data_IF_487744633838
#
_entry.id   IF_487744633838
#
_cell.length_a   1.000
_cell.length_b   1.000
_cell.length_c   1.000
_cell.angle_alpha   90.00
_cell.angle_beta   90.00
_cell.angle_gamma   90.00
#
_symmetry.space_group_name_H-M   'P 1'
#
loop_
_entity.id
_entity.type
_entity.pdbx_description
1 polymer ?
#
# COMPACT_ATOMS: atom_id res chain seq x y z
N UNK A 1 0.21 62.25 -10.52
CA UNK A 1 -0.40 63.22 -9.74
C UNK A 1 0.02 64.47 -10.80
N UNK A 2 -1.40 65.48 -10.72
CA UNK A 2 -1.39 66.58 -11.68
C UNK A 2 -1.60 67.71 -10.95
N UNK A 3 -0.18 68.66 -11.31
CA UNK A 3 -0.24 69.94 -10.79
C UNK A 3 -0.48 71.27 -11.45
N UNK A 4 -1.36 72.25 -11.22
CA UNK A 4 -1.47 73.09 -12.47
C UNK A 4 -0.56 74.39 -12.47
N UNK A 5 -0.35 74.94 -13.08
CA UNK A 5 0.52 75.89 -13.80
C UNK A 5 -0.30 77.15 -13.69
N UNK A 6 0.16 77.92 -12.98
CA UNK A 6 -0.40 79.66 -12.93
C UNK A 6 0.44 80.58 -13.38
N UNK A 7 -0.63 81.31 -14.30
CA UNK A 7 0.29 82.73 -15.14
C UNK A 7 0.15 84.26 -13.93
N UNK A 8 0.69 84.84 -13.89
CA UNK A 8 0.65 85.88 -13.57
C UNK A 8 -0.13 86.28 -13.32
N UNK A 9 -1.40 86.28 -13.30
CA UNK A 9 -3.10 86.26 -13.12
C UNK A 9 -3.44 85.62 -11.80
N UNK A 10 -2.62 84.85 -11.36
CA UNK A 10 -3.14 83.20 -10.60
C UNK A 10 -4.09 82.63 -11.14
N UNK A 11 -4.45 83.04 -12.72
CA UNK A 11 -5.22 82.07 -13.42
C UNK A 11 -4.69 80.62 -14.17
N UNK A 12 -5.06 79.48 -14.37
CA UNK A 12 -4.37 78.63 -14.29
C UNK A 12 -4.20 78.17 -16.06
N UNK A 13 -2.91 78.58 -16.76
CA UNK A 13 -2.78 77.88 -17.82
C UNK A 13 -2.11 76.87 -18.12
N UNK A 14 -1.98 75.96 -17.25
CA UNK A 14 -1.69 74.58 -18.00
C UNK A 14 -1.67 73.70 -16.65
N UNK A 15 -1.22 72.63 -17.47
CA UNK A 15 -0.65 71.62 -16.16
C UNK A 15 0.11 70.78 -16.42
N UNK A 16 0.88 70.17 -15.62
CA UNK A 16 2.62 69.28 -15.52
C UNK A 16 2.26 68.22 -14.60
N UNK A 17 2.38 66.83 -15.33
CA UNK A 17 1.71 65.67 -14.61
C UNK A 17 3.11 64.53 -14.41
N UNK A 18 3.11 64.04 -13.08
CA UNK A 18 4.03 63.48 -13.00
C UNK A 18 3.70 61.75 -12.87
N UNK A 19 3.78 60.62 -14.52
CA UNK A 19 3.29 59.68 -14.08
C UNK A 19 4.31 58.78 -13.39
N UNK A 20 4.18 57.77 -12.38
CA UNK A 20 4.90 56.42 -11.93
C UNK A 20 4.17 55.53 -12.64
N UNK A 21 5.55 54.55 -13.23
CA UNK A 21 5.09 53.18 -14.43
C UNK A 21 4.55 52.44 -13.48
N UNK A 22 3.19 51.71 -13.34
CA UNK A 22 2.50 50.67 -12.50
C UNK A 22 2.18 49.47 -13.20
N UNK A 23 3.08 49.03 -13.98
CA UNK A 23 3.06 47.70 -15.03
C UNK A 23 4.02 46.71 -14.11
N UNK A 24 4.98 46.96 -13.52
CA UNK A 24 5.67 46.28 -12.81
C UNK A 24 5.23 45.87 -11.66
N UNK A 25 4.37 46.88 -10.93
CA UNK A 25 3.33 46.47 -9.61
C UNK A 25 2.30 45.65 -9.87
N UNK A 26 1.49 46.02 -10.95
CA UNK A 26 0.48 44.97 -11.80
C UNK A 26 1.24 44.15 -11.72
N UNK A 27 2.04 43.67 -12.31
CA UNK A 27 2.49 41.92 -12.73
C UNK A 27 3.09 41.39 -11.47
N UNK A 28 3.88 42.28 -10.34
CA UNK A 28 3.63 41.60 -9.16
C UNK A 28 3.11 41.04 -8.28
N UNK A 29 1.57 42.12 -8.67
CA UNK A 29 0.14 41.42 -7.89
C UNK A 29 -0.18 40.49 -8.50
N UNK A 30 -0.40 40.44 -9.71
CA UNK A 30 -0.84 38.99 -10.54
C UNK A 30 -0.20 37.78 -10.19
N UNK A 31 1.55 38.19 -10.15
CA UNK A 31 2.20 37.34 -9.81
C UNK A 31 2.15 36.38 -8.21
N UNK A 32 1.95 37.38 -7.15
CA UNK A 32 1.46 37.43 -5.90
C UNK A 32 0.43 36.33 -5.81
N UNK A 33 -0.88 36.76 -6.46
CA UNK A 33 -1.90 36.21 -6.40
C UNK A 33 -2.10 34.98 -6.94
N UNK A 34 -1.41 34.58 -8.59
CA UNK A 34 -1.38 33.13 -8.56
C UNK A 34 0.06 32.20 -7.89
N UNK A 35 1.07 32.95 -7.08
CA UNK A 35 1.34 32.26 -6.18
C UNK A 35 0.13 31.50 -5.23
N UNK A 36 -0.06 32.57 -4.60
CA UNK A 36 -1.42 32.14 -3.49
C UNK A 36 -2.23 31.25 -3.49
N UNK A 37 -3.04 31.29 -4.84
CA UNK A 37 -4.02 30.03 -5.77
C UNK A 37 -2.90 29.01 -5.59
N UNK A 38 -1.98 29.11 -6.55
CA UNK A 38 -1.13 27.67 -6.82
C UNK A 38 -0.91 27.40 -4.99
N UNK A 39 -0.32 27.89 -4.14
CA UNK A 39 0.19 27.60 -3.05
C UNK A 39 -1.37 26.44 -2.36
N UNK A 40 -2.34 27.52 -2.30
CA UNK A 40 -3.45 27.11 -1.61
C UNK A 40 -4.04 25.73 -2.49
N UNK A 41 -3.83 25.31 -3.84
CA UNK A 41 -4.13 24.27 -4.25
C UNK A 41 -3.62 22.91 -3.90
N UNK A 42 -1.73 23.12 -3.56
CA UNK A 42 -0.71 22.56 -3.18
C UNK A 42 -1.07 21.96 -1.71
N UNK A 43 -1.93 22.98 -0.73
CA UNK A 43 -2.34 22.56 0.68
C UNK A 43 -3.26 21.15 0.61
N UNK A 44 -4.54 21.50 -0.10
CA UNK A 44 -5.37 20.41 -0.57
C UNK A 44 -4.75 19.63 -1.20
N UNK A 45 -3.84 19.29 -2.05
CA UNK A 45 -3.63 18.12 -2.74
C UNK A 45 -2.56 17.58 -1.64
N UNK A 46 -1.70 18.28 -1.00
CA UNK A 46 -1.23 17.84 0.11
C UNK A 46 -1.87 16.70 1.29
N UNK A 47 -2.88 17.32 1.82
CA UNK A 47 -4.14 16.94 2.56
C UNK A 47 -4.42 15.86 2.30
N UNK A 48 -4.55 15.73 0.92
CA UNK A 48 -5.09 14.37 -0.03
C UNK A 48 -3.98 13.64 0.39
N UNK A 49 -2.84 13.77 0.30
CA UNK A 49 -2.05 12.53 0.17
C UNK A 49 -1.52 12.07 1.67
N UNK A 50 -1.49 12.88 2.44
CA UNK A 50 -1.93 12.82 3.90
C UNK A 50 -2.53 11.56 4.12
N UNK A 51 -4.12 12.14 4.32
CA UNK A 51 -5.21 11.09 4.35
C UNK A 51 -4.73 9.75 3.43
N UNK A 52 -4.14 9.95 1.79
CA UNK A 52 -4.21 8.73 1.56
C UNK A 52 -3.15 7.84 1.79
N UNK A 53 -1.99 8.40 2.39
CA UNK A 53 -0.94 7.86 3.22
C UNK A 53 -1.35 6.96 4.54
N UNK A 54 -2.02 7.35 5.22
CA UNK A 54 -2.86 7.05 6.36
C UNK A 54 -3.85 5.81 5.82
N UNK A 55 -4.42 5.85 4.96
CA UNK A 55 -5.77 4.65 4.57
C UNK A 55 -4.26 3.30 4.42
N UNK A 56 -3.28 4.11 3.52
CA UNK A 56 -2.26 2.96 2.56
C UNK A 56 -1.49 2.12 4.23
N UNK A 57 -1.23 2.80 4.92
CA UNK A 57 -1.09 2.26 6.50
C UNK A 57 -1.67 1.68 6.97
N UNK A 58 -3.23 1.59 7.44
CA UNK A 58 -4.29 1.14 8.04
C UNK A 58 -4.02 -0.14 7.11
N UNK A 59 -4.17 -0.09 5.64
CA UNK A 59 -4.14 -1.58 5.05
C UNK A 59 -3.07 -2.44 4.60
N UNK A 60 -2.19 -1.58 5.57
CA UNK A 60 -0.54 -2.40 4.96
C UNK A 60 -0.88 -3.46 6.64
N UNK A 61 -1.06 -2.55 7.93
CA UNK A 61 -1.47 -3.39 8.71
C UNK A 61 -2.67 -4.40 9.08
N UNK A 62 -3.18 -4.13 7.97
CA UNK A 62 -4.45 -5.48 8.11
C UNK A 62 -3.61 -6.38 7.23
N UNK A 63 -3.19 -6.32 5.85
CA UNK A 63 -2.31 -6.92 5.41
C UNK A 63 -1.35 -7.95 6.15
N UNK A 64 -0.71 -7.55 6.76
CA UNK A 64 0.08 -8.25 8.05
C UNK A 64 -0.48 -9.00 9.13
N UNK A 65 -1.82 -8.38 9.44
CA UNK A 65 -2.58 -9.34 10.39
C UNK A 65 -3.11 -10.40 9.26
N UNK A 66 -3.48 -10.08 8.38
CA UNK A 66 -3.99 -10.96 7.68
C UNK A 66 -3.23 -12.29 7.06
N UNK A 67 -1.81 -12.25 6.91
CA UNK A 67 -0.79 -12.91 6.39
C UNK A 67 -0.39 -13.88 7.80
N UNK A 68 -0.42 -13.28 8.95
CA UNK A 68 0.05 -13.76 10.30
C UNK A 68 -1.13 -14.77 10.49
N UNK A 69 -2.27 -14.28 9.81
CA UNK A 69 -3.85 -15.82 10.33
C UNK A 69 -3.63 -16.79 9.29
N UNK A 70 -3.25 -16.15 7.89
CA UNK A 70 -3.02 -17.05 7.25
C UNK A 70 -1.56 -17.72 7.21
N UNK A 71 -0.46 -17.55 7.97
CA UNK A 71 0.37 -18.30 8.46
C UNK A 71 0.02 -19.67 9.57
N UNK A 72 -0.83 -19.22 10.36
CA UNK A 72 -1.94 -20.19 11.19
C UNK A 72 -2.72 -21.54 11.00
N UNK A 73 -3.06 -20.74 9.69
CA UNK A 73 -3.72 -21.97 8.77
C UNK A 73 -3.22 -23.12 8.48
N UNK A 74 -2.17 -22.60 7.30
CA UNK A 74 -1.24 -23.63 6.82
C UNK A 74 -0.82 -23.92 8.07
N UNK A 75 0.02 -23.16 8.98
CA UNK A 75 0.30 -24.90 10.03
C UNK A 75 -0.89 -25.76 10.43
N UNK A 76 -1.78 -25.44 10.30
CA UNK A 76 -2.88 -26.28 11.30
C UNK A 76 -3.03 -27.27 10.16
N UNK A 77 -3.17 -26.97 8.17
CA UNK A 77 -3.40 -27.76 7.30
C UNK A 77 -2.30 -28.87 6.79
N UNK A 78 -0.46 -28.35 7.91
CA UNK A 78 0.32 -28.84 7.41
C UNK A 78 0.13 -30.01 8.99
N UNK A 79 -0.34 -30.21 10.01
CA UNK A 79 -0.52 -31.11 10.69
C UNK A 79 -1.63 -31.92 10.37
N UNK A 80 -2.62 -31.53 9.96
CA UNK A 80 -3.72 -32.44 9.06
C UNK A 80 -2.79 -33.19 8.13
N UNK A 81 -2.17 -32.56 7.11
CA UNK A 81 -1.67 -33.47 6.15
C UNK A 81 -0.64 -34.88 6.35
N UNK A 82 -0.09 -34.28 7.94
CA UNK A 82 1.15 -35.28 8.45
C UNK A 82 0.15 -36.46 9.19
N UNK A 83 -1.02 -36.06 9.77
CA UNK A 83 -1.81 -36.69 10.09
C UNK A 83 -2.23 -37.87 9.25
N UNK A 84 -3.08 -37.47 8.50
CA UNK A 84 -3.34 -38.27 6.79
C UNK A 84 -2.12 -39.25 6.43
N UNK A 85 -0.88 -38.49 6.14
CA UNK A 85 0.36 -39.53 6.32
C UNK A 85 0.53 -40.65 6.91
N UNK A 86 0.67 -40.42 8.33
CA UNK A 86 0.35 -41.10 9.35
C UNK A 86 -0.38 -42.37 9.37
N UNK A 87 -1.90 -41.97 8.94
CA UNK A 87 -3.14 -42.60 8.79
C UNK A 87 -2.40 -43.84 7.58
N UNK A 88 -2.51 -43.53 6.68
CA UNK A 88 -1.92 -43.75 5.25
C UNK A 88 -0.54 -44.75 5.75
N UNK A 89 0.05 -44.83 6.12
CA UNK A 89 0.89 -45.65 6.56
C UNK A 89 0.34 -46.94 7.27
N UNK A 90 -0.51 -46.20 8.37
CA UNK A 90 -0.99 -47.47 9.63
C UNK A 90 -1.76 -48.67 8.36
N UNK A 91 -2.92 -47.97 7.46
CA UNK A 91 -3.77 -48.72 6.79
C UNK A 91 -2.68 -49.06 5.87
N UNK A 92 -1.63 -49.00 5.23
CA UNK A 92 -0.39 -49.95 4.44
C UNK A 92 -0.27 -51.19 4.87
N UNK A 93 0.64 -50.92 6.10
CA UNK A 93 0.22 -52.06 7.26
C UNK A 93 -0.61 -53.20 7.44
N UNK A 94 -2.07 -52.46 7.50
CA UNK A 94 -3.12 -53.47 8.02
C UNK A 94 -3.51 -54.28 6.56
N UNK A 95 -3.49 -53.61 5.37
CA UNK A 95 -3.38 -53.79 4.02
C UNK A 95 -2.46 -55.24 4.04
N UNK A 96 -0.99 -54.78 3.99
CA UNK A 96 -0.24 -55.76 4.40
C UNK A 96 -0.21 -57.00 5.05
N UNK A 97 -0.67 -57.14 6.25
CA UNK A 97 -1.34 -58.20 7.18
C UNK A 97 -1.92 -58.64 6.49
N UNK A 98 -3.44 -58.16 5.82
CA UNK A 98 -4.61 -58.53 5.56
C UNK A 98 -4.18 -59.56 3.69
N UNK A 99 -3.18 -59.30 3.23
CA UNK A 99 -2.76 -59.93 2.17
C UNK A 99 -1.90 -61.14 2.41
N UNK A 100 -0.52 -61.54 3.47
CA UNK A 100 -0.07 -62.54 4.00
C UNK A 100 -1.39 -63.22 4.55
N UNK A 101 -2.41 -63.34 5.60
CA UNK A 101 -3.48 -63.47 5.74
C UNK A 101 -4.02 -64.45 4.44
N UNK A 102 -4.79 -63.67 3.59
CA UNK A 102 -5.55 -64.45 2.65
C UNK A 102 -4.41 -65.15 1.54
N UNK A 103 -2.82 -64.70 1.47
CA UNK A 103 -2.26 -65.89 1.21
C UNK A 103 -1.97 -67.19 1.78
N UNK A 104 -1.75 -66.88 3.06
CA UNK A 104 -1.84 -68.26 3.91
C UNK A 104 -3.17 -68.72 3.88
N UNK A 105 -4.01 -68.43 4.13
CA UNK A 105 -5.87 -69.33 3.60
C UNK A 105 -5.68 -70.04 2.03
N UNK A 106 -4.73 -69.51 1.05
CA UNK A 106 -4.96 -70.55 -0.29
C UNK A 106 -5.89 -69.95 -1.11
N UNK A 107 -6.33 -70.65 -1.30
CA UNK A 107 -7.75 -70.42 -2.62
C UNK A 107 -8.80 -69.89 -1.98
N UNK A 108 -8.84 -70.20 -0.36
CA UNK A 108 -9.83 -69.73 0.15
C UNK A 108 -9.78 -68.14 0.82
N UNK A 109 -8.66 -67.55 0.33
CA UNK A 109 -8.19 -66.19 0.25
C UNK A 109 -7.55 -65.46 -0.45
N UNK A 110 -8.48 -66.03 -1.62
CA UNK A 110 -8.36 -65.35 -3.11
C UNK A 110 -8.99 -64.05 -3.69
N UNK A 111 -10.13 -63.81 -2.36
CA UNK A 111 -11.09 -62.85 -2.95
C UNK A 111 -10.89 -61.74 -1.55
N UNK A 112 -9.73 -62.01 -0.61
CA UNK A 112 -9.28 -61.42 0.43
C UNK A 112 -8.03 -60.62 -0.30
N UNK A 113 -7.32 -61.28 -0.31
CA UNK A 113 -6.23 -60.96 -1.46
C UNK A 113 -6.33 -59.43 -2.08
N UNK A 114 -7.21 -59.85 -3.48
CA UNK A 114 -7.18 -58.47 -4.33
C UNK A 114 -7.96 -57.06 -3.37
N UNK A 115 -9.07 -57.14 -2.46
CA UNK A 115 -9.27 -56.32 -1.14
C UNK A 115 -8.49 -55.92 -0.79
N UNK A 116 -7.37 -56.43 0.18
CA UNK A 116 -5.97 -56.19 0.82
C UNK A 116 -4.70 -55.22 0.04
N UNK A 117 -5.23 -55.77 -1.62
CA UNK A 117 -4.23 -55.23 -2.83
C UNK A 117 -4.63 -53.70 -2.86
N UNK A 118 -6.31 -53.79 -3.05
CA UNK A 118 -6.63 -52.24 -3.53
C UNK A 118 -6.55 -51.36 -2.33
N UNK A 119 -6.69 -51.83 -0.83
CA UNK A 119 -6.55 -50.98 0.75
C UNK A 119 -5.54 -50.57 0.50
N UNK A 120 -4.45 -51.69 -0.05
CA UNK A 120 -2.89 -51.05 -0.08
C UNK A 120 -2.58 -49.91 -1.13
N UNK A 121 -3.28 -49.70 -2.05
CA UNK A 121 -2.86 -48.98 -3.44
C UNK A 121 -3.84 -47.24 -2.69
N UNK A 122 -5.11 -47.70 -2.44
CA UNK A 122 -5.47 -46.67 -1.75
C UNK A 122 -4.51 -45.82 -0.58
N UNK A 123 -3.70 -46.67 0.25
CA UNK A 123 -2.88 -46.53 1.40
C UNK A 123 -2.04 -45.30 0.88
N UNK A 124 -1.05 -45.66 -0.45
CA UNK A 124 -0.34 -45.59 -1.20
C UNK A 124 -0.92 -43.88 -2.04
N UNK A 125 -2.12 -43.82 -2.41
CA UNK A 125 -2.30 -42.60 -2.70
C UNK A 125 -2.49 -41.96 -1.98
N UNK A 126 -3.35 -42.15 -0.72
CA UNK A 126 -3.55 -41.09 0.43
C UNK A 126 -2.32 -40.29 0.80
N UNK A 127 -0.94 -41.15 0.57
CA UNK A 127 0.29 -40.60 1.27
C UNK A 127 0.64 -39.51 0.39
N UNK A 128 0.51 -40.35 -0.72
CA UNK A 128 1.04 -39.10 -1.96
C UNK A 128 0.40 -37.66 -2.11
N UNK A 129 -0.48 -37.86 -1.94
CA UNK A 129 -1.96 -36.92 -1.99
C UNK A 129 -1.78 -35.91 -0.61
N UNK A 130 -1.16 -36.56 0.71
CA UNK A 130 -0.71 -35.63 1.54
C UNK A 130 0.73 -34.68 1.35
N UNK A 131 1.68 -35.26 0.31
CA UNK A 131 2.45 -34.87 0.34
C UNK A 131 2.61 -33.88 -0.68
N UNK A 132 1.74 -34.15 -1.69
CA UNK A 132 1.27 -32.72 -2.64
C UNK A 132 0.47 -31.58 -1.85
N UNK A 133 -0.31 -31.93 -0.95
CA UNK A 133 -1.02 -31.01 0.37
C UNK A 133 0.09 -30.20 0.89
N UNK A 134 1.55 -30.62 1.26
CA UNK A 134 2.26 -30.64 1.96
C UNK A 134 3.21 -29.33 0.71
N UNK A 135 3.69 -29.62 -0.22
CA UNK A 135 4.02 -28.70 -1.25
C UNK A 135 3.50 -27.58 -1.53
N UNK A 136 1.84 -27.87 -1.58
CA UNK A 136 1.39 -26.63 -1.83
C UNK A 136 1.48 -25.75 -0.72
N UNK A 137 1.09 -26.23 0.92
CA UNK A 137 1.37 -25.37 1.84
C UNK A 137 2.78 -24.61 1.62
N UNK A 138 3.61 -25.20 1.69
CA UNK A 138 5.14 -24.48 1.53
C UNK A 138 5.14 -23.03 0.70
N UNK A 139 4.74 -23.52 -0.91
CA UNK A 139 4.62 -22.43 -1.78
C UNK A 139 3.66 -21.23 -1.17
N UNK A 140 2.74 -21.56 -0.39
CA UNK A 140 1.51 -20.63 -0.06
C UNK A 140 2.09 -20.13 1.60
N UNK A 141 3.24 -20.65 1.72
CA UNK A 141 3.82 -19.82 3.06
C UNK A 141 5.69 -18.94 1.99
N UNK A 142 5.71 -19.08 1.38
CA UNK A 142 6.35 -18.45 0.48
C UNK A 142 5.84 -17.03 0.33
N UNK A 143 4.54 -17.22 0.29
CA UNK A 143 4.00 -16.11 -0.56
C UNK A 143 3.16 -15.65 0.45
N UNK A 144 2.61 -15.72 1.51
CA UNK A 144 2.65 -15.12 2.97
C UNK A 144 4.07 -14.47 3.02
N UNK A 145 4.74 -14.87 3.10
CA UNK A 145 6.28 -14.03 3.87
C UNK A 145 6.52 -12.81 2.54
N UNK A 146 6.06 -12.86 1.36
CA UNK A 146 6.20 -11.85 0.61
C UNK A 146 5.38 -10.77 1.05
N UNK A 147 4.45 -11.30 1.42
CA UNK A 147 3.12 -10.23 2.05
C UNK A 147 3.67 -9.60 2.97
N UNK A 148 4.42 -9.95 3.80
CA UNK A 148 5.08 -9.49 5.46
C UNK A 148 5.96 -8.55 4.61
N UNK A 149 6.73 -8.59 3.63
CA UNK A 149 7.62 -8.03 3.58
C UNK A 149 6.92 -6.67 2.17
N UNK A 150 5.95 -6.94 2.05
CA UNK A 150 5.19 -5.54 1.10
C UNK A 150 4.72 -4.93 2.13
N UNK A 151 3.85 -4.76 2.96
CA UNK A 151 3.80 -4.63 4.45
C UNK A 151 4.59 -3.65 4.98
N UNK A 152 5.65 -4.59 4.88
CA UNK A 152 6.66 -3.59 6.09
C UNK A 152 7.38 -2.24 5.38
N UNK A 153 7.47 -2.53 3.75
CA UNK A 153 8.03 -1.51 2.85
C UNK A 153 6.74 -0.83 2.73
N UNK A 154 5.80 -0.78 2.64
CA UNK A 154 4.57 -0.06 2.93
C UNK A 154 4.44 1.10 3.89
N UNK A 155 4.80 0.44 5.25
CA UNK A 155 4.37 1.24 6.36
C UNK A 155 6.00 1.87 5.77
N UNK A 156 6.90 1.32 5.53
CA UNK A 156 8.07 2.79 5.70
C UNK A 156 7.76 3.89 4.79
N UNK A 157 7.62 3.40 3.44
CA UNK A 157 6.97 4.34 2.41
C UNK A 157 6.06 5.53 3.16
N UNK A 158 5.16 4.93 3.40
CA UNK A 158 3.81 5.98 4.22
C UNK A 158 3.85 6.96 5.28
N UNK A 159 5.73 6.47 6.16
CA UNK A 159 6.04 7.28 7.27
C UNK A 159 6.46 8.24 6.27
N UNK A 160 7.62 8.01 5.53
CA UNK A 160 8.17 8.67 4.39
C UNK A 160 7.74 10.01 3.81
N UNK A 161 6.27 9.44 3.15
CA UNK A 161 5.19 10.23 2.72
C UNK A 161 4.49 11.04 3.62
N UNK A 162 4.12 11.04 5.00
CA UNK A 162 4.02 11.65 5.99
C UNK A 162 4.65 12.55 6.49
N UNK A 163 5.91 12.80 6.81
CA UNK A 163 6.91 13.02 6.71
C UNK A 163 6.96 13.88 5.80
N UNK A 164 7.46 14.34 4.41
CA UNK A 164 7.22 14.97 3.18
C UNK A 164 6.16 15.52 3.07
N UNK A 165 4.69 15.44 3.36
CA UNK A 165 3.42 15.85 3.90
C UNK A 165 3.76 17.39 4.37
N UNK A 166 4.26 17.08 5.81
CA UNK A 166 4.47 17.95 6.65
C UNK A 166 5.68 19.34 5.99
N UNK A 167 6.28 18.56 5.65
CA UNK A 167 7.30 19.67 4.99
C UNK A 167 7.15 20.69 3.96
N UNK A 168 6.09 20.08 2.72
CA UNK A 168 5.39 20.78 1.70
C UNK A 168 4.59 21.80 2.18
N UNK A 169 3.90 21.63 3.47
CA UNK A 169 2.93 22.07 4.07
C UNK A 169 3.34 23.39 4.36
N UNK A 170 4.50 23.17 5.32
CA UNK A 170 5.23 24.38 6.12
C UNK A 170 5.81 24.90 4.78
N UNK A 171 6.32 24.38 3.89
CA UNK A 171 7.09 25.28 2.59
C UNK A 171 5.68 26.08 2.17
N UNK A 172 4.59 25.12 2.05
CA UNK A 172 3.71 26.50 1.45
C UNK A 172 2.90 27.54 1.93
N UNK A 173 3.18 27.28 3.47
CA UNK A 173 2.62 28.39 4.15
C UNK A 173 3.88 29.88 3.94
N UNK A 174 5.41 28.94 4.15
CA UNK A 174 6.39 30.51 3.94
C UNK A 174 6.07 31.37 2.63
N UNK A 175 5.34 30.27 1.88
CA UNK A 175 5.51 30.63 0.41
C UNK A 175 4.23 31.84 -0.20
N UNK A 176 3.09 31.06 0.78
CA UNK A 176 1.98 32.02 1.23
C UNK A 176 2.62 33.59 1.85
N UNK A 177 2.92 33.20 2.83
CA UNK A 177 3.47 34.49 3.60
C UNK A 177 4.01 35.43 2.72
N UNK A 178 5.23 34.98 1.50
CA UNK A 178 6.37 35.69 0.91
C UNK A 178 5.59 36.62 -0.08
N UNK A 179 4.46 35.81 -0.82
CA UNK A 179 3.36 36.47 -1.79
C UNK A 179 2.71 37.37 -1.41
N UNK A 180 1.99 37.45 0.07
CA UNK A 180 1.24 38.29 0.59
C UNK A 180 2.62 39.50 0.54
N UNK A 181 3.61 39.06 0.91
CA UNK A 181 4.72 40.53 1.35
C UNK A 181 4.86 41.09 0.39
N UNK A 182 4.77 40.22 -1.01
CA UNK A 182 5.17 40.61 -2.27
C UNK A 182 4.17 41.85 -2.83
N UNK A 183 2.71 41.01 -2.45
CA UNK A 183 1.64 41.97 -2.59
C UNK A 183 1.10 43.44 -2.22
N UNK A 184 1.88 43.38 -1.00
CA UNK A 184 1.45 44.63 0.05
C UNK A 184 3.12 45.73 -0.52
N UNK A 185 4.09 45.37 -1.04
CA UNK A 185 5.34 45.70 -1.60
C UNK A 185 4.76 46.55 -3.07
N UNK A 186 4.15 45.66 -3.41
CA UNK A 186 3.39 46.44 -4.51
C UNK A 186 2.83 47.23 -4.90
N UNK A 187 1.55 47.58 -3.68
CA UNK A 187 0.54 48.35 -3.64
C UNK A 187 1.94 50.23 -2.88
N UNK A 188 2.87 49.57 -3.10
CA UNK A 188 3.78 51.43 -2.60
C UNK A 188 4.90 51.62 -3.85
N UNK A 189 4.57 50.97 -4.91
CA UNK A 189 5.21 50.84 -5.90
C UNK A 189 4.88 51.72 -7.06
#
# INVERSE_FOLDING_TARGET
MVFPVFGENEEVIGAYSIGLPRDNARKTQQIAKALNESTSQMVVATQQNAEAATEISAAAKKLSSGAEQTAKLISNIDDVAKSIKEIANEIRMIGLNAAIEAARAGEYGRGFAVVADEVRKLAVNSKDLADQVKTITVKVNETVLQFVDIAKKLGESTEEQAASCQEITANAEMISMRAAELAEISKKL
#
